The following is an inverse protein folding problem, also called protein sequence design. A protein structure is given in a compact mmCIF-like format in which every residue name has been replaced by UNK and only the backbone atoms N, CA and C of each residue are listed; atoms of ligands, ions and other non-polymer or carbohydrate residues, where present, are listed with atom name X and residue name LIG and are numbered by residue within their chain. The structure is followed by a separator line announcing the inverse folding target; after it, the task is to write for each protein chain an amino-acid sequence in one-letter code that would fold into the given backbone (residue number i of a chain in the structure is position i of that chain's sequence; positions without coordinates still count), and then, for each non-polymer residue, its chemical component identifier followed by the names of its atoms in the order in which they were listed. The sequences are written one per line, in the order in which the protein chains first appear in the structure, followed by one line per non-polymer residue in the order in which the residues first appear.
data_IF_090886055472
#
_entry.id   IF_090886055472
#
_cell.length_a   1.000
_cell.length_b   1.000
_cell.length_c   1.000
_cell.angle_alpha   90.00
_cell.angle_beta   90.00
_cell.angle_gamma   90.00
#
_symmetry.space_group_name_H-M   'P 1'
#
loop_
_entity.id
_entity.type
_entity.pdbx_description
1 polymer ?
#
# COMPACT_ATOMS: atom_id res chain seq x y z
N UNK A 1 -18.47 -6.62 -4.25
CA UNK A 1 -17.49 -4.76 -4.38
C UNK A 1 -18.64 -4.18 -3.64
N UNK A 2 -19.75 -3.46 -4.57
CA UNK A 2 -20.61 -2.74 -4.38
C UNK A 2 -20.76 -2.07 -2.68
N UNK A 3 -21.00 -2.75 -1.53
CA UNK A 3 -20.73 -3.12 -0.08
C UNK A 3 -19.91 -2.23 0.18
N UNK A 4 -18.69 -2.72 0.09
CA UNK A 4 -17.73 -2.33 0.69
C UNK A 4 -17.12 -0.78 0.34
N UNK A 5 -17.52 -0.70 -1.17
CA UNK A 5 -17.62 0.82 -1.63
C UNK A 5 -18.91 1.71 -0.72
N UNK A 6 -20.01 1.59 -0.72
CA UNK A 6 -20.65 2.23 0.11
C UNK A 6 -20.53 2.26 1.91
N UNK A 7 -20.07 1.04 2.49
CA UNK A 7 -19.20 1.34 3.58
C UNK A 7 -18.20 2.71 3.61
N UNK A 8 -17.24 2.45 3.17
CA UNK A 8 -16.13 4.00 2.66
C UNK A 8 -16.81 5.25 2.32
N UNK A 9 -17.71 5.29 1.50
CA UNK A 9 -18.68 6.40 1.42
C UNK A 9 -19.53 7.02 2.47
N UNK A 10 -19.70 6.20 3.32
CA UNK A 10 -20.29 6.68 5.10
C UNK A 10 -19.30 7.35 6.18
N UNK A 11 -18.03 6.59 5.87
CA UNK A 11 -17.25 6.94 7.23
C UNK A 11 -16.11 7.70 6.28
N UNK A 12 -15.96 7.75 5.27
CA UNK A 12 -14.78 8.99 4.47
C UNK A 12 -15.53 10.34 4.09
N UNK A 13 -14.86 11.13 4.70
CA UNK A 13 -15.70 12.75 4.50
C UNK A 13 -15.96 12.92 2.92
N UNK A 14 -16.87 13.38 2.22
CA UNK A 14 -16.91 13.30 1.28
C UNK A 14 -15.08 14.55 0.59
N UNK A 15 -14.84 14.83 1.03
CA UNK A 15 -13.64 16.28 0.64
C UNK A 15 -12.10 15.47 1.70
N UNK A 16 -12.17 14.08 1.70
CA UNK A 16 -11.08 13.71 2.79
C UNK A 16 -10.02 13.55 1.63
N UNK A 17 -8.79 14.39 2.42
CA UNK A 17 -7.33 13.69 1.78
C UNK A 17 -6.88 12.71 1.69
N UNK A 18 -6.30 12.68 1.12
CA UNK A 18 -5.08 11.04 0.71
C UNK A 18 -4.30 11.13 0.08
N UNK A 19 -2.90 11.95 0.42
CA UNK A 19 -1.84 13.00 0.00
C UNK A 19 -2.30 14.00 -1.00
N UNK A 20 -1.93 13.71 -2.11
CA UNK A 20 -2.18 14.88 -3.20
C UNK A 20 -4.07 14.28 -3.62
N UNK A 21 -4.33 13.23 -3.26
CA UNK A 21 -6.17 12.29 -3.97
C UNK A 21 -6.96 13.36 -2.49
N UNK A 22 -7.87 13.68 -3.27
CA UNK A 22 -9.31 14.04 -2.73
C UNK A 22 -10.15 13.59 -3.30
N UNK A 23 -11.21 13.59 -2.03
CA UNK A 23 -12.26 12.35 -1.70
C UNK A 23 -12.34 10.96 -1.83
N UNK A 24 -13.70 10.65 -1.26
CA UNK A 24 -13.58 8.45 -1.43
C UNK A 24 -13.59 8.17 -2.39
N UNK A 25 -13.72 8.51 -3.39
CA UNK A 25 -14.19 7.56 -4.78
C UNK A 25 -12.25 7.65 -5.09
N UNK A 26 -11.21 8.50 -5.12
CA UNK A 26 -10.39 8.79 -5.27
C UNK A 26 -9.56 7.68 -4.41
N UNK A 27 -9.55 7.79 -2.69
CA UNK A 27 -9.50 6.91 -1.95
C UNK A 27 -9.57 5.21 -2.60
N UNK A 28 -10.65 5.34 -2.98
CA UNK A 28 -11.37 4.06 -3.16
C UNK A 28 -10.48 3.08 -4.54
N UNK A 29 -9.88 4.06 -5.13
CA UNK A 29 -9.30 3.55 -6.46
C UNK A 29 -7.95 3.46 -6.22
N UNK A 30 -7.04 4.14 -5.03
CA UNK A 30 -5.77 3.58 -4.89
C UNK A 30 -6.08 2.19 -3.91
N UNK A 31 -6.92 2.69 -3.68
CA UNK A 31 -6.65 0.81 -2.60
C UNK A 31 -7.14 0.06 -3.62
N UNK A 32 -7.63 -0.25 -4.78
CA UNK A 32 -7.88 -0.80 -6.00
C UNK A 32 -6.77 -1.00 -6.57
N UNK A 33 -6.23 0.16 -6.89
CA UNK A 33 -5.12 -0.04 -7.84
C UNK A 33 -3.78 -0.99 -6.67
N UNK A 34 -3.75 -0.39 -5.58
CA UNK A 34 -3.01 -1.62 -4.94
C UNK A 34 -3.15 -3.18 -4.58
N UNK A 35 -4.04 -3.45 -4.39
CA UNK A 35 -5.10 -4.69 -4.57
C UNK A 35 -4.80 -5.70 -5.35
N UNK A 36 -4.34 -4.68 -6.95
CA UNK A 36 -4.30 -5.50 -8.11
C UNK A 36 -2.89 -5.45 -8.31
N UNK A 37 -1.76 -4.31 -7.75
CA UNK A 37 -0.88 -4.75 -8.01
C UNK A 37 0.23 -5.26 -7.52
N UNK A 38 -0.19 -6.11 -6.09
CA UNK A 38 0.51 -7.33 -5.51
C UNK A 38 -0.24 -8.69 -5.77
N UNK A 39 0.26 -9.35 -5.74
CA UNK A 39 -0.23 -11.13 -5.86
C UNK A 39 -0.98 -11.45 -4.70
N UNK A 40 -0.53 -10.96 -3.44
CA UNK A 40 -0.70 -10.85 -2.38
C UNK A 40 -1.02 -9.62 -1.86
N UNK A 41 -1.77 -8.98 -0.88
CA UNK A 41 -2.16 -8.12 -0.40
C UNK A 41 -2.97 -8.15 0.80
N UNK A 42 -1.93 -7.91 2.42
CA UNK A 42 -2.89 -8.63 3.49
C UNK A 42 -2.46 -7.29 4.26
N UNK A 43 -3.14 -6.57 5.34
CA UNK A 43 -3.00 -5.87 5.76
C UNK A 43 -3.32 -6.20 7.62
N UNK A 44 -1.82 -6.29 8.79
CA UNK A 44 -2.22 -6.63 9.72
C UNK A 44 -1.94 -5.30 10.75
N UNK A 45 -3.15 -5.30 11.82
CA UNK A 45 -3.20 -4.27 12.65
C UNK A 45 -2.79 -4.42 13.98
N UNK A 46 -1.35 -4.18 14.33
CA UNK A 46 0.27 -4.67 15.01
C UNK A 46 -0.76 -3.87 16.36
N UNK A 47 -1.27 -2.43 16.72
CA UNK A 47 -0.88 -1.38 17.56
C UNK A 47 -2.14 -0.39 16.86
N UNK A 48 -2.95 0.31 17.94
CA UNK A 48 -3.32 1.33 17.97
C UNK A 48 -2.23 2.40 18.95
N UNK A 49 -1.46 3.38 18.27
CA UNK A 49 -0.47 3.95 19.55
C UNK A 49 -0.75 5.06 20.16
N UNK A 50 -1.63 6.04 19.67
CA UNK A 50 -2.11 7.50 19.94
C UNK A 50 -3.82 7.84 19.11
N UNK A 51 -4.07 8.62 20.29
CA UNK A 51 -5.42 9.62 19.99
C UNK A 51 -4.95 10.76 20.13
N UNK A 52 -4.48 11.42 19.26
CA UNK A 52 -3.80 13.22 19.36
C UNK A 52 -5.22 14.18 19.10
N UNK A 53 -5.08 15.58 18.79
CA UNK A 53 -5.70 16.27 18.41
C UNK A 53 -6.66 16.69 19.65
N UNK A 54 -7.75 17.96 18.68
CA UNK A 54 -8.78 18.22 19.96
C UNK A 54 -9.65 17.03 19.86
N UNK A 55 -10.99 17.20 20.86
CA UNK A 55 -11.95 16.13 20.91
C UNK A 55 -12.63 16.51 19.03
N UNK A 56 -12.84 17.56 18.86
CA UNK A 56 -13.37 17.83 17.75
C UNK A 56 -12.72 17.30 16.84
N UNK A 57 -11.85 17.05 16.26
CA UNK A 57 -10.91 16.65 15.46
C UNK A 57 -9.49 15.61 15.89
N UNK A 58 -10.14 14.61 16.42
CA UNK A 58 -8.98 13.81 17.09
C UNK A 58 -8.22 13.05 15.92
N UNK A 59 -7.32 12.99 15.73
CA UNK A 59 -6.24 11.95 14.88
C UNK A 59 -5.66 10.48 15.87
N UNK A 60 -5.84 9.76 14.55
CA UNK A 60 -5.99 8.23 15.26
C UNK A 60 -4.58 7.35 14.52
N UNK A 61 -3.58 7.30 15.49
CA UNK A 61 -1.92 6.61 14.46
C UNK A 61 -2.53 5.44 14.83
N UNK A 62 -2.16 4.52 13.74
CA UNK A 62 -2.19 2.83 14.01
C UNK A 62 -0.87 2.34 13.33
N UNK A 63 -0.08 1.61 13.55
CA UNK A 63 0.88 0.69 13.24
C UNK A 63 0.15 -0.70 12.46
N UNK A 64 0.69 -0.98 11.57
CA UNK A 64 0.02 -2.20 10.29
C UNK A 64 1.61 -2.60 10.07
N UNK A 65 1.23 -3.80 9.41
CA UNK A 65 2.02 -4.82 8.85
C UNK A 65 0.92 -4.77 7.37
N UNK A 66 2.06 -4.34 6.00
CA UNK A 66 1.28 -4.61 5.15
C UNK A 66 2.11 -5.88 4.77
N UNK A 67 1.46 -7.54 4.64
CA UNK A 67 2.08 -8.53 3.90
C UNK A 67 1.80 -8.63 2.43
N UNK A 68 2.63 -8.73 1.62
CA UNK A 68 2.43 -8.42 0.22
C UNK A 68 3.31 -9.36 -0.26
N UNK A 69 3.24 -9.69 -1.58
CA UNK A 69 3.75 -11.25 -2.26
C UNK A 69 4.10 -9.93 -3.61
N UNK A 70 5.56 -9.73 -4.16
CA UNK A 70 5.78 -8.83 -5.28
C UNK A 70 6.24 -10.00 -6.97
N UNK A 71 4.83 -10.10 -7.35
CA UNK A 71 4.94 -10.60 -8.75
C UNK A 71 5.90 -10.02 -9.97
N UNK A 72 6.18 -10.81 -11.23
CA UNK A 72 6.34 -9.96 -12.14
C UNK A 72 4.98 -8.85 -13.09
N UNK A 73 3.99 -8.99 -12.30
CA UNK A 73 3.19 -8.23 -12.86
C UNK A 73 2.95 -7.25 -11.79
N UNK A 74 3.76 -7.19 -10.48
CA UNK A 74 3.75 -5.91 -10.08
C UNK A 74 4.70 -4.66 -10.99
N UNK A 75 5.42 -5.09 -11.51
CA UNK A 75 6.30 -4.05 -12.22
C UNK A 75 6.05 -3.24 -12.78
N UNK A 76 5.43 -3.48 -13.99
CA UNK A 76 4.55 -2.83 -14.70
C UNK A 76 3.76 -1.77 -13.91
N UNK A 77 3.39 -1.67 -12.81
CA UNK A 77 2.54 -0.74 -12.22
C UNK A 77 2.86 -0.20 -11.35
N UNK A 78 4.14 -1.00 -10.48
CA UNK A 78 5.00 -0.02 -9.16
C UNK A 78 6.42 0.40 -10.01
N UNK A 79 6.99 -0.55 -10.71
CA UNK A 79 8.37 -0.13 -11.24
C UNK A 79 8.26 -0.07 -12.61
N UNK A 80 7.76 0.51 -13.38
CA UNK A 80 7.32 0.67 -14.86
C UNK A 80 9.08 0.98 -15.65
N UNK A 81 9.75 2.05 -15.09
CA UNK A 81 11.39 2.10 -15.40
C UNK A 81 12.44 1.08 -15.45
N UNK A 82 12.21 -0.47 -14.53
CA UNK A 82 12.77 -1.33 -14.39
C UNK A 82 13.28 -1.95 -16.04
N UNK A 83 11.88 -2.20 -16.34
CA UNK A 83 12.26 -2.54 -17.90
C UNK A 83 12.91 -1.43 -19.12
N UNK A 84 12.21 -0.32 -18.81
CA UNK A 84 13.35 0.96 -19.94
C UNK A 84 14.35 0.89 -19.28
N UNK A 85 14.89 0.55 -18.18
CA UNK A 85 16.36 0.99 -17.86
C UNK A 85 17.37 -0.23 -17.92
N UNK A 86 16.52 -1.38 -18.23
CA UNK A 86 17.08 -2.75 -18.80
C UNK A 86 17.79 -3.33 -17.22
N UNK A 87 17.28 -2.79 -16.07
CA UNK A 87 17.42 -3.51 -14.60
C UNK A 87 16.99 -4.52 -14.47
N UNK A 88 16.62 -5.56 -15.33
CA UNK A 88 15.97 -7.12 -15.09
C UNK A 88 16.51 -7.49 -13.89
N UNK A 89 18.13 -7.32 -13.48
CA UNK A 89 18.80 -7.58 -12.58
C UNK A 89 18.32 -7.81 -10.96
N UNK A 90 17.57 -5.94 -10.70
CA UNK A 90 16.55 -5.57 -9.45
C UNK A 90 15.53 -6.42 -9.61
N UNK A 91 14.97 -6.60 -10.92
CA UNK A 91 14.02 -7.69 -10.76
C UNK A 91 13.82 -8.86 -10.39
N UNK A 92 14.67 -9.22 -10.86
CA UNK A 92 15.22 -11.00 -10.03
C UNK A 92 15.19 -10.88 -8.79
N UNK A 93 15.65 -9.28 -8.28
CA UNK A 93 16.15 -9.95 -6.68
C UNK A 93 14.57 -9.89 -5.81
N UNK A 94 13.54 -9.54 -6.48
CA UNK A 94 12.21 -8.94 -5.82
C UNK A 94 11.07 -9.85 -5.55
N UNK A 95 11.08 -10.63 -7.23
CA UNK A 95 9.93 -11.20 -7.80
C UNK A 95 9.91 -12.42 -7.11
N UNK A 96 8.59 -12.77 -6.21
CA UNK A 96 8.30 -14.39 -6.42
C UNK A 96 9.00 -14.82 -4.72
N UNK A 97 9.24 -13.24 -3.96
CA UNK A 97 9.41 -13.27 -2.60
C UNK A 97 7.80 -12.76 -1.92
N UNK A 98 8.15 -12.72 -0.58
CA UNK A 98 7.19 -12.65 0.50
C UNK A 98 7.75 -11.14 1.15
N UNK A 99 6.84 -10.46 1.25
CA UNK A 99 7.52 -8.70 1.89
C UNK A 99 6.58 -9.18 2.83
N UNK A 100 7.28 -8.17 4.46
CA UNK A 100 6.71 -7.38 5.58
C UNK A 100 7.25 -6.16 5.52
N UNK A 101 5.87 -4.94 4.98
CA UNK A 101 5.96 -3.51 5.49
C UNK A 101 5.70 -3.22 6.69
N UNK A 102 6.45 -2.68 7.43
CA UNK A 102 6.19 -2.09 8.97
C UNK A 102 5.23 -0.78 8.00
N UNK A 103 4.21 -0.66 8.55
CA UNK A 103 3.48 0.88 7.95
C UNK A 103 2.65 1.75 9.48
N UNK A 104 2.68 3.11 9.16
CA UNK A 104 2.31 3.87 10.03
C UNK A 104 1.25 4.51 9.07
N UNK A 105 -0.34 4.43 10.02
CA UNK A 105 -1.14 4.59 9.36
C UNK A 105 -1.90 6.10 10.21
N UNK A 106 -2.68 6.97 9.63
CA UNK A 106 -2.98 8.22 10.45
C UNK A 106 -4.26 8.76 9.88
N UNK A 107 -5.33 8.47 10.69
CA UNK A 107 -6.47 9.11 10.32
C UNK A 107 -6.51 10.23 11.27
N UNK A 108 -7.16 11.77 10.73
CA UNK A 108 -7.69 12.09 11.35
C UNK A 108 -9.14 12.73 10.97
N UNK A 109 -10.21 12.44 12.17
CA UNK A 109 -11.72 12.39 11.67
C UNK A 109 -11.96 14.48 12.23
N UNK A 110 -13.26 14.28 11.66
CA UNK A 110 -14.23 15.15 11.61
C UNK A 110 -15.08 15.13 13.40
N UNK A 111 -15.89 16.85 13.51
CA UNK A 111 -16.77 16.04 14.35
C UNK A 111 -17.95 15.21 14.21
N UNK A 112 -18.10 14.80 13.25
CA UNK A 112 -19.26 13.88 12.94
C UNK A 112 -18.88 12.48 12.40
N UNK A 113 -17.65 12.05 12.85
CA UNK A 113 -16.78 10.57 13.07
C UNK A 113 -16.27 10.36 11.72
N UNK A 114 -16.38 11.15 10.42
CA UNK A 114 -15.91 10.74 9.66
C UNK A 114 -14.65 11.11 8.89
N UNK A 115 -13.59 10.12 8.46
CA UNK A 115 -12.58 10.99 8.15
C UNK A 115 -11.97 11.56 7.14
N UNK A 116 -11.35 12.62 7.29
CA UNK A 116 -11.35 13.91 6.74
C UNK A 116 -9.52 13.54 6.00
N UNK A 117 -8.69 13.04 7.09
CA UNK A 117 -7.27 13.07 6.14
C UNK A 117 -6.72 11.58 6.41
N UNK A 118 -6.63 11.02 5.67
CA UNK A 118 -5.79 9.57 5.67
C UNK A 118 -4.57 9.78 5.56
N UNK A 119 -3.43 9.23 6.24
CA UNK A 119 -1.93 9.75 6.00
C UNK A 119 -1.44 8.25 6.27
N UNK A 120 -0.46 7.66 5.08
CA UNK A 120 -0.03 6.40 4.68
C UNK A 120 1.67 6.05 4.80
N UNK A 121 2.27 5.77 5.83
CA UNK A 121 3.67 6.03 5.36
C UNK A 121 3.86 4.38 5.50
N UNK A 122 4.99 3.87 4.83
CA UNK A 122 5.12 2.62 4.46
C UNK A 122 7.25 2.58 4.69
N UNK A 123 7.51 1.70 5.06
CA UNK A 123 9.06 1.70 4.92
C UNK A 123 9.31 0.74 4.09
N UNK A 124 9.35 0.65 3.20
CA UNK A 124 9.99 0.28 1.47
C UNK A 124 11.27 0.12 1.69
N UNK A 125 12.28 1.03 2.58
CA UNK A 125 13.84 0.75 2.39
C UNK A 125 14.28 -0.17 2.99
N UNK A 126 13.43 -0.74 4.85
CA UNK A 126 13.75 -1.29 5.43
C UNK A 126 13.73 -2.67 4.77
N UNK A 127 12.64 -3.25 4.14
CA UNK A 127 11.76 -4.44 3.74
C UNK A 127 12.43 -5.01 2.61
N UNK A 128 13.32 -3.84 1.62
CA UNK A 128 14.04 -3.96 0.32
C UNK A 128 15.31 -4.03 0.91
N UNK A 129 16.16 -3.40 1.65
CA UNK A 129 17.44 -4.04 2.00
C UNK A 129 17.43 -5.21 3.00
N UNK A 130 16.36 -5.55 3.61
CA UNK A 130 16.60 -7.38 4.16
C UNK A 130 16.54 -8.35 2.81
N UNK A 131 16.19 -8.06 1.44
CA UNK A 131 15.83 -9.33 0.42
C UNK A 131 17.51 -8.24 -0.12
N UNK A 132 17.29 -6.87 -0.83
CA UNK A 132 18.92 -6.74 -1.33
C UNK A 132 19.89 -7.04 -0.85
N UNK A 133 20.16 -6.74 0.21
CA UNK A 133 21.28 -6.66 0.80
C UNK A 133 22.36 -5.47 0.41
N UNK A 134 21.60 -4.66 -0.26
CA UNK A 134 22.81 -3.41 -0.93
C UNK A 134 21.41 -2.17 -0.66
N UNK A 135 21.99 -1.09 0.03
CA UNK A 135 21.22 0.31 0.03
C UNK A 135 21.40 0.58 -1.51
N UNK A 136 22.25 0.41 -2.45
CA UNK A 136 22.65 0.92 -3.63
C UNK A 136 21.53 0.40 -4.65
N UNK A 137 21.27 -0.70 -4.48
CA UNK A 137 20.26 -1.22 -5.46
C UNK A 137 18.68 -1.06 -4.90
N UNK A 138 18.59 -0.98 -3.69
CA UNK A 138 17.14 0.13 -3.13
C UNK A 138 17.21 0.93 -3.54
N UNK A 139 17.56 2.06 -3.82
CA UNK A 139 17.79 3.19 -3.95
C UNK A 139 17.98 3.22 -5.50
N UNK A 140 18.13 2.30 -6.47
CA UNK A 140 18.31 2.39 -7.19
C UNK A 140 16.54 1.89 -7.76
N UNK A 141 16.05 0.76 -7.11
CA UNK A 141 14.75 0.03 -7.82
C UNK A 141 13.53 1.37 -6.93
N UNK A 142 13.93 1.89 -5.77
CA UNK A 142 13.11 3.24 -5.84
C UNK A 142 12.77 4.30 -6.34
N UNK A 143 14.00 4.72 -7.28
CA UNK A 143 14.11 5.88 -7.81
C UNK A 143 13.48 5.35 -9.45
N UNK A 144 13.37 3.92 -9.67
CA UNK A 144 12.86 3.48 -11.01
C UNK A 144 11.64 3.04 -11.00
N UNK A 145 10.88 3.38 -9.42
CA UNK A 145 9.52 3.73 -9.19
C UNK A 145 8.31 4.77 -9.57
N UNK A 146 7.15 4.48 -9.23
CA UNK A 146 6.42 5.57 -9.37
C UNK A 146 5.57 5.56 -8.03
N UNK A 147 6.00 5.14 -7.20
CA UNK A 147 5.52 5.57 -5.77
C UNK A 147 5.73 6.20 -5.50
N UNK A 148 4.81 7.24 -4.63
CA UNK A 148 4.64 8.72 -3.99
C UNK A 148 5.11 8.36 -2.49
N UNK A 149 5.74 9.88 -1.92
CA UNK A 149 5.93 9.69 -0.31
C UNK A 149 4.71 9.03 0.37
N UNK A 150 3.45 9.63 0.11
CA UNK A 150 1.97 8.76 0.82
C UNK A 150 1.88 7.61 -0.23
N UNK A 151 2.55 6.94 -0.45
CA UNK A 151 2.49 5.27 -0.79
C UNK A 151 1.30 5.29 -1.76
N UNK A 152 0.75 6.71 -2.56
CA UNK A 152 0.14 6.08 -3.81
C UNK A 152 0.59 5.95 -5.11
N UNK A 153 -0.21 5.42 -5.90
CA UNK A 153 -0.15 5.01 -7.25
C UNK A 153 -0.41 6.15 -8.42
N UNK A 154 -0.01 6.51 -9.10
CA UNK A 154 -0.47 7.14 -10.42
C UNK A 154 -2.10 5.80 -11.33
N UNK A 155 -2.67 6.58 -11.56
CA UNK A 155 -3.60 5.95 -12.68
C UNK A 155 -2.75 5.05 -13.38
N UNK A 156 -3.63 3.66 -13.76
CA UNK A 156 -2.99 2.84 -14.95
C UNK A 156 -2.63 3.28 -16.33
N UNK A 157 -3.40 4.60 -16.55
CA UNK A 157 -3.29 5.22 -17.92
C UNK A 157 -2.49 6.49 -17.87
N UNK A 158 -1.91 6.99 -16.68
CA UNK A 158 -0.70 8.10 -16.64
C UNK A 158 0.82 7.67 -17.02
N UNK A 159 1.15 6.19 -16.53
CA UNK A 159 2.12 5.36 -16.62
C UNK A 159 2.73 5.49 -18.41
N UNK A 160 1.92 5.47 -19.19
CA UNK A 160 2.17 4.87 -20.40
C UNK A 160 2.31 6.36 -21.29
N UNK A 161 2.12 7.62 -20.89
CA UNK A 161 2.66 9.01 -21.41
C UNK A 161 3.53 9.65 -20.50
N UNK A 162 4.61 9.57 -20.46
CA UNK A 162 5.85 10.65 -20.54
C UNK A 162 6.04 11.55 -19.62
N UNK A 163 7.17 11.47 -18.62
CA UNK A 163 7.18 12.74 -18.03
C UNK A 163 6.75 13.12 -16.31
N UNK A 164 6.66 12.36 -15.57
CA UNK A 164 6.40 12.69 -13.72
C UNK A 164 8.10 13.67 -14.11
N UNK A 165 7.66 15.14 -14.00
CA UNK A 165 8.78 15.82 -13.61
C UNK A 165 8.66 15.71 -12.12
N UNK A 166 8.85 15.61 -10.64
CA UNK A 166 9.31 15.57 -9.74
C UNK A 166 10.28 16.79 -8.94
N UNK A 167 9.82 17.81 -9.10
CA UNK A 167 10.45 18.86 -7.81
C UNK A 167 10.08 18.66 -6.79
N UNK A 168 11.28 18.04 -5.77
CA UNK A 168 10.93 17.83 -4.34
C UNK A 168 11.37 19.45 -3.68
N UNK A 169 10.64 19.92 -3.39
CA UNK A 169 10.62 21.47 -2.23
C UNK A 169 9.99 20.62 -0.79
N UNK A 170 11.71 20.31 -0.11
CA UNK A 170 11.17 20.29 1.65
C UNK A 170 11.03 21.30 2.28
N UNK A 171 9.62 21.60 3.10
CA UNK A 171 9.39 22.39 4.09
C UNK A 171 9.33 21.98 5.43
N UNK A 172 10.53 21.97 5.72
CA UNK A 172 10.95 22.29 7.46
C UNK A 172 9.89 22.52 8.30
N UNK A 173 9.05 21.99 9.05
CA UNK A 173 8.10 22.30 9.85
C UNK A 173 7.90 20.97 10.98
N UNK A 174 9.25 22.12 12.13
CA UNK A 174 9.14 21.68 13.29
C UNK A 174 7.61 21.41 14.22
N UNK A 175 7.38 20.33 15.01
CA UNK A 175 6.55 20.15 15.84
C UNK A 175 7.03 19.77 17.60
N UNK A 176 7.43 20.99 18.04
CA UNK A 176 7.74 20.57 19.45
C UNK A 176 6.94 20.70 20.51
N UNK A 177 7.23 19.45 21.09
CA UNK A 177 6.26 19.08 22.28
C UNK A 177 4.65 18.80 22.40
N UNK A 178 4.21 17.51 23.18
CA UNK A 178 3.78 17.69 24.22
C UNK A 178 3.18 15.76 24.59
N UNK A 179 3.87 15.88 25.85
CA UNK A 179 3.61 14.38 26.46
C UNK A 179 1.86 14.45 27.01
N UNK A 180 1.17 13.07 26.92
CA UNK A 180 0.07 12.48 27.16
C UNK A 180 -0.05 11.33 26.96
N UNK A 181 0.77 10.20 27.24
CA UNK A 181 0.55 9.02 26.93
C UNK A 181 -0.58 8.29 27.80
N UNK A 182 -1.95 8.11 27.06
CA UNK A 182 -2.80 7.30 27.79
C UNK A 182 -2.94 5.87 27.02
N UNK A 183 -2.55 4.96 26.81
CA UNK A 183 -2.41 3.58 26.76
C UNK A 183 -3.33 2.74 26.27
N UNK A 184 -4.34 3.01 25.35
CA UNK A 184 -5.54 1.86 25.12
C UNK A 184 -5.03 0.34 24.77
N UNK A 185 -5.09 -0.26 25.30
CA UNK A 185 -4.56 -1.79 24.92
C UNK A 185 -5.96 -2.52 24.44
N UNK A 186 -6.20 -2.44 23.30
CA UNK A 186 -7.01 -3.58 22.67
C UNK A 186 -6.25 -4.95 21.44
N UNK A 187 -6.89 -6.02 21.58
CA UNK A 187 -6.71 -7.18 20.73
C UNK A 187 -6.40 -7.06 19.65
N UNK A 188 -5.33 -7.26 18.83
CA UNK A 188 -5.54 -6.85 17.52
C UNK A 188 -6.73 -7.98 16.88
N UNK A 189 -6.93 -7.41 16.21
CA UNK A 189 -8.05 -7.53 15.05
C UNK A 189 -7.79 -7.64 13.49
N UNK A 190 -7.89 -8.76 12.89
CA UNK A 190 -7.51 -8.59 11.53
C UNK A 190 -8.75 -8.05 10.70
N UNK A 191 -8.39 -6.62 10.38
CA UNK A 191 -9.21 -5.56 9.70
C UNK A 191 -8.96 -6.25 7.61
N UNK A 192 -10.10 -6.65 7.29
CA UNK A 192 -10.36 -6.56 5.72
C UNK A 192 -9.46 -6.97 5.02
N UNK A 193 -9.23 -8.37 5.25
CA UNK A 193 -9.07 -9.37 3.49
C UNK A 193 -9.70 -8.75 2.35
N UNK A 194 -8.88 -8.00 1.70
CA UNK A 194 -9.42 -8.06 0.05
C UNK A 194 -9.05 -9.27 -0.59
N UNK A 195 -9.71 -10.16 -0.54
CA UNK A 195 -9.85 -11.46 -1.41
C UNK A 195 -9.90 -10.97 -3.24
N UNK A 196 -8.62 -11.47 -3.43
CA UNK A 196 -8.52 -11.30 -5.18
C UNK A 196 -9.41 -12.05 -6.27
N UNK A 197 -10.28 -12.93 -5.54
CA UNK A 197 -10.50 -13.89 -6.23
C UNK A 197 -11.84 -13.96 -7.51
N UNK A 198 -12.09 -12.21 -7.44
CA UNK A 198 -12.45 -12.02 -8.93
C UNK A 198 -11.86 -12.07 -10.04
N UNK A 199 -10.95 -12.88 -10.44
CA UNK A 199 -9.90 -12.49 -11.64
C UNK A 199 -11.56 -13.43 -12.50
N UNK A 200 -11.46 -12.42 -13.35
CA UNK A 200 -12.45 -12.80 -14.57
C UNK A 200 -11.29 -13.13 -15.81
N UNK A 201 -12.00 -13.82 -16.46
CA UNK A 201 -11.35 -14.94 -16.99
C UNK A 201 -10.31 -14.23 -18.34
N UNK A 202 -9.34 -13.67 -18.01
CA UNK A 202 -8.25 -14.22 -19.07
C UNK A 202 -7.52 -15.41 -19.61
N UNK A 203 -7.83 -16.30 -20.20
CA UNK A 203 -7.31 -17.44 -20.64
C UNK A 203 -6.08 -16.63 -21.44
N UNK A 204 -4.65 -16.66 -21.08
CA UNK A 204 -3.70 -16.86 -21.88
C UNK A 204 -3.56 -18.41 -22.34
N UNK A 205 -3.26 -18.91 -23.45
CA UNK A 205 -2.83 -20.53 -23.75
C UNK A 205 -2.03 -20.46 -23.83
N UNK A 206 -1.09 -21.08 -22.59
CA UNK A 206 -0.25 -22.44 -23.00
C UNK A 206 0.40 -22.53 -21.23
N UNK A 207 -0.53 -23.52 -20.50
CA UNK A 207 0.69 -24.81 -19.38
C UNK A 207 -0.21 -26.02 -19.65
N UNK A 208 0.73 -26.95 -20.24
CA UNK A 208 0.05 -28.31 -19.99
C UNK A 208 0.00 -28.44 -18.24
N UNK A 209 -0.85 -29.25 -17.96
CA UNK A 209 -1.04 -29.18 -16.45
C UNK A 209 -0.30 -31.01 -16.86
N UNK A 210 0.25 -31.47 -15.87
CA UNK A 210 0.75 -32.77 -15.77
C UNK A 210 -0.01 -33.15 -14.42
N UNK A 211 -1.08 -34.09 -14.83
CA UNK A 211 -1.86 -34.83 -13.41
C UNK A 211 -0.85 -35.92 -12.76
N UNK A 212 -0.50 -36.04 -12.11
CA UNK A 212 0.30 -36.84 -10.94
C UNK A 212 -0.85 -37.43 -10.00
N UNK A 213 -1.86 -38.75 -10.56
CA UNK A 213 -2.76 -39.50 -9.33
C UNK A 213 -1.41 -40.23 -8.66
N UNK A 214 -1.83 -40.42 -7.68
CA UNK A 214 -1.35 -41.50 -7.01
C UNK A 214 -2.01 -41.74 -5.64
N UNK A 215 -3.31 -42.14 -6.13
CA UNK A 215 -4.17 -42.76 -4.53
C UNK A 215 -3.56 -44.62 -4.93
N UNK A 216 -3.29 -44.42 -3.37
CA UNK A 216 -3.96 -45.94 -2.33
C UNK A 216 -3.01 -46.65 -1.64
N UNK A 217 -3.17 -46.35 -0.46
CA UNK A 217 -3.57 -47.99 0.52
C UNK A 217 -2.34 -48.83 0.66
N UNK A 218 -1.83 -48.66 1.88
CA UNK A 218 -2.29 -49.36 2.99
C UNK A 218 -1.99 -49.05 4.32
#
# INVERSE_FOLDING_TARGET
MEYKKNFLRRVVHPDAAYGDLVGVDAIIEQWQIHTMAYAQFEIEVDAIESITGSEEYPIVVIRTKLHAWISRETFPIMFPFVQRHRREDLMEMVVDRDFTFNCVTRFQFTEDGRIINYGLEIDFAEALIRIMGDVRHVAELTRLSVISPDATLPAPEATFHGEVSRKVEFTDRSCDGLDDERVYNSKPSRLCVWDSDDRHDYESPNHRFVHRDTTSQL
#
